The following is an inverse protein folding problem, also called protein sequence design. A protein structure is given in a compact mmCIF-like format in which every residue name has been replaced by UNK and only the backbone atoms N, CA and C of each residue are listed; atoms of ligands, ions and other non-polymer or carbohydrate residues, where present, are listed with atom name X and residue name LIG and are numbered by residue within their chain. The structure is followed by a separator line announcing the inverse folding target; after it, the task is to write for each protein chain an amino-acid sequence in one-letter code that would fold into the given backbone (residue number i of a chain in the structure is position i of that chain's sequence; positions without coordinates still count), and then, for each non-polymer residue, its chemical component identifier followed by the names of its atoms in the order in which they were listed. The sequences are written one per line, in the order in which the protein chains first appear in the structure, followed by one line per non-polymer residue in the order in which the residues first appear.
data_IF_742112674059
#
_entry.id   IF_742112674059
#
_cell.length_a   1.000
_cell.length_b   1.000
_cell.length_c   1.000
_cell.angle_alpha   90.00
_cell.angle_beta   90.00
_cell.angle_gamma   90.00
#
_symmetry.space_group_name_H-M   'P 1'
#
loop_
_entity.id
_entity.type
_entity.pdbx_description
1 polymer ?
#
# COMPACT_ATOMS: atom_id res chain seq x y z
N UNK A 1 13.87 -10.02 11.81
CA UNK A 1 12.04 -9.31 12.43
C UNK A 1 12.59 -7.98 12.68
N UNK A 2 13.85 -7.02 13.46
CA UNK A 2 13.98 -5.67 13.45
C UNK A 2 14.06 -4.54 11.76
N UNK A 3 14.80 -5.27 11.16
CA UNK A 3 15.28 -4.72 9.78
C UNK A 3 14.06 -4.75 8.80
N UNK A 4 13.08 -5.96 8.96
CA UNK A 4 11.44 -5.86 8.30
C UNK A 4 10.95 -4.82 8.71
N UNK A 5 10.97 -4.31 9.71
CA UNK A 5 9.87 -2.81 10.73
C UNK A 5 10.05 -1.90 9.65
N UNK A 6 11.34 -1.52 9.56
CA UNK A 6 11.60 -0.22 8.82
C UNK A 6 11.55 -0.08 7.10
N UNK A 7 11.77 -1.71 7.22
CA UNK A 7 11.54 -1.58 5.22
C UNK A 7 10.11 -1.67 5.11
N UNK A 8 9.70 -2.73 5.62
CA UNK A 8 8.02 -2.54 5.77
C UNK A 8 6.88 -1.39 5.47
N UNK A 9 7.72 -0.45 6.38
CA UNK A 9 7.18 0.96 6.75
C UNK A 9 7.52 2.12 5.79
N UNK A 10 9.02 1.55 5.38
CA UNK A 10 9.15 2.71 4.08
C UNK A 10 8.29 2.22 2.68
N UNK A 11 8.54 1.13 2.65
CA UNK A 11 7.74 0.18 1.23
C UNK A 11 6.26 0.39 1.24
N UNK A 12 5.56 0.38 2.33
CA UNK A 12 3.87 1.22 2.79
C UNK A 12 3.85 2.62 2.70
N UNK A 13 4.54 3.53 3.14
CA UNK A 13 4.82 4.95 3.23
C UNK A 13 4.79 4.59 1.29
N UNK A 14 5.61 4.49 0.87
CA UNK A 14 6.32 4.75 -0.65
C UNK A 14 4.80 4.13 -1.17
N UNK A 15 4.30 2.71 -1.06
CA UNK A 15 3.24 2.72 -1.91
C UNK A 15 1.97 3.54 -1.36
N UNK A 16 1.52 3.77 0.14
CA UNK A 16 0.60 4.86 -0.02
C UNK A 16 0.82 6.40 -0.75
N UNK A 17 2.33 7.04 -1.09
CA UNK A 17 1.90 8.26 -1.65
C UNK A 17 2.46 8.32 -2.83
N UNK A 18 1.91 7.02 -3.46
CA UNK A 18 2.17 6.57 -5.00
C UNK A 18 0.58 6.49 -5.55
N UNK A 19 -0.09 5.93 -4.79
CA UNK A 19 -1.45 5.34 -4.93
C UNK A 19 -2.47 6.66 -4.58
N UNK A 20 -1.99 7.90 -3.21
CA UNK A 20 -2.71 8.07 -3.02
C UNK A 20 -1.82 9.74 -2.88
N UNK A 21 -2.55 10.80 -3.18
CA UNK A 21 -1.69 12.25 -2.77
C UNK A 21 -1.90 13.00 -1.86
N UNK A 22 -1.33 11.74 -0.49
CA UNK A 22 -1.13 12.06 1.04
C UNK A 22 0.45 12.76 0.90
N UNK A 23 0.57 13.63 1.99
CA UNK A 23 1.92 14.03 1.87
C UNK A 23 2.41 13.21 3.26
N UNK A 24 3.79 13.06 3.29
CA UNK A 24 4.34 11.74 4.61
C UNK A 24 3.70 12.52 6.13
N UNK A 25 3.41 13.46 5.66
CA UNK A 25 3.23 14.02 7.29
C UNK A 25 1.80 13.48 7.67
N UNK A 26 1.11 13.48 6.46
CA UNK A 26 -0.46 13.00 6.40
C UNK A 26 -0.78 11.40 6.94
N UNK A 27 0.58 10.76 6.45
CA UNK A 27 0.81 9.62 6.30
C UNK A 27 1.24 9.35 7.28
N UNK A 28 1.87 9.79 8.23
CA UNK A 28 3.03 9.98 9.46
C UNK A 28 1.73 10.24 10.99
N UNK A 29 1.01 10.93 10.79
CA UNK A 29 -0.30 11.16 11.73
C UNK A 29 -1.56 10.40 11.27
N UNK A 30 -1.57 9.42 10.70
CA UNK A 30 -2.65 8.60 10.64
C UNK A 30 -2.82 7.80 12.14
N UNK A 31 -4.19 7.63 12.42
CA UNK A 31 -4.15 6.52 13.53
C UNK A 31 -3.78 5.25 12.94
N UNK A 32 -2.96 4.90 13.81
CA UNK A 32 -1.97 3.24 13.85
C UNK A 32 -3.97 2.54 13.18
N UNK A 33 -4.34 2.24 13.50
CA UNK A 33 -5.84 1.11 12.95
C UNK A 33 -6.22 1.63 11.46
N UNK A 34 -6.40 3.13 11.18
CA UNK A 34 -7.11 3.22 9.73
C UNK A 34 -5.57 3.35 8.59
N UNK A 35 -4.67 3.54 9.25
CA UNK A 35 -3.30 3.10 8.35
C UNK A 35 -2.79 1.03 8.00
N UNK A 36 -3.81 0.37 9.23
CA UNK A 36 -3.40 -0.77 8.62
C UNK A 36 -4.91 -0.80 7.59
N UNK A 37 -6.52 -0.49 8.02
CA UNK A 37 -7.12 -0.47 6.96
C UNK A 37 -6.86 0.10 5.78
N UNK A 38 -6.31 1.36 5.33
CA UNK A 38 -5.51 1.83 4.03
C UNK A 38 -4.85 0.50 3.63
N UNK A 39 -3.75 0.21 4.02
CA UNK A 39 -2.62 -0.98 3.47
C UNK A 39 -3.68 -1.99 2.91
N UNK A 40 -4.51 -2.78 3.42
CA UNK A 40 -5.04 -3.71 3.49
C UNK A 40 -6.05 -3.63 1.80
N UNK A 41 -6.84 -2.20 2.39
CA UNK A 41 -7.87 -1.90 0.70
C UNK A 41 -6.73 -1.41 -0.48
N UNK A 42 -5.15 -1.26 0.01
CA UNK A 42 -4.27 -0.74 -1.69
C UNK A 42 -3.77 -2.07 -1.96
N UNK A 43 -3.73 -3.18 -0.75
CA UNK A 43 -3.51 -4.58 -1.00
C UNK A 43 -4.14 -5.11 -2.28
N UNK A 44 -5.62 -5.26 -1.82
CA UNK A 44 -6.62 -5.46 -2.10
C UNK A 44 -6.76 -5.38 -3.97
N UNK A 45 -6.71 -3.40 -4.18
CA UNK A 45 -6.73 -3.48 -5.50
C UNK A 45 -5.36 -3.57 -6.33
N UNK A 46 -4.53 -3.64 -5.74
CA UNK A 46 -3.28 -4.08 -6.65
C UNK A 46 -3.46 -5.90 -7.05
N UNK A 47 -3.82 -6.67 -6.25
CA UNK A 47 -4.43 -8.02 -6.29
C UNK A 47 -5.10 -7.62 -7.94
N UNK A 48 -6.32 -7.12 -7.54
CA UNK A 48 -7.24 -7.27 -8.14
C UNK A 48 -6.65 -6.74 -9.83
N UNK A 49 -5.88 -5.85 -9.67
CA UNK A 49 -5.18 -4.49 -11.46
C UNK A 49 -4.44 -6.02 -11.61
N UNK A 50 -3.75 -6.75 -11.14
CA UNK A 50 -2.75 -7.37 -11.49
C UNK A 50 -3.45 -9.01 -11.82
N UNK A 51 -4.64 -8.97 -11.47
CA UNK A 51 -5.68 -9.98 -12.12
C UNK A 51 -6.20 -9.80 -13.38
N UNK A 52 -6.48 -8.25 -13.35
CA UNK A 52 -7.35 -7.82 -14.62
C UNK A 52 -6.08 -7.80 -15.80
N UNK A 53 -4.57 -7.64 -15.17
CA UNK A 53 -3.63 -7.61 -16.38
C UNK A 53 -3.81 -9.07 -16.83
N UNK A 54 -3.19 -10.24 -16.13
CA UNK A 54 -2.72 -11.96 -16.52
C UNK A 54 -3.82 -11.89 -17.44
N UNK A 55 -5.11 -11.86 -16.73
CA UNK A 55 -6.47 -12.21 -17.86
C UNK A 55 -6.68 -11.79 -19.45
N UNK A 56 -6.25 -10.36 -19.16
CA UNK A 56 -5.85 -9.28 -20.19
C UNK A 56 -4.67 -10.13 -20.93
N UNK A 57 -3.74 -10.56 -20.53
CA UNK A 57 -2.32 -10.85 -21.70
C UNK A 57 -2.69 -12.42 -21.89
N UNK A 58 -3.72 -13.45 -21.25
CA UNK A 58 -3.81 -15.08 -21.93
C UNK A 58 -5.19 -15.25 -22.54
N UNK A 59 -6.02 -13.47 -23.01
CA UNK A 59 -7.01 -13.32 -23.54
C UNK A 59 -6.23 -13.02 -24.92
#
# INVERSE_FOLDING_TARGET
MYHESLSNYMENMFALVQYHNWSLGDIENMIPWEKQTYIKMLQNFIEKRNLEYEQAKNG
#
